data_IF_687436757647
#
_entry.id   IF_687436757647
#
_cell.length_a   1.000
_cell.length_b   1.000
_cell.length_c   1.000
_cell.angle_alpha   90.00
_cell.angle_beta   90.00
_cell.angle_gamma   90.00
#
_symmetry.space_group_name_H-M   'P 1'
#
loop_
_entity.id
_entity.type
_entity.pdbx_description
1 polymer ?
#
# COMPACT_ATOMS: atom_id res chain seq x y z
N UNK A 1 -25.65 6.79 -3.41
CA UNK A 1 -24.82 5.55 -3.09
C UNK A 1 -24.31 4.99 -3.95
N UNK A 2 -23.79 4.00 -4.00
CA UNK A 2 -22.62 2.95 -4.59
C UNK A 2 -23.31 2.47 -5.50
N UNK A 3 -24.34 1.99 -5.86
CA UNK A 3 -24.78 1.16 -7.06
C UNK A 3 -24.91 -0.36 -7.01
N UNK A 4 -25.13 -0.85 -8.17
CA UNK A 4 -25.02 -2.43 -8.31
C UNK A 4 -23.37 -2.51 -8.62
N UNK A 5 -22.97 -3.21 -7.85
CA UNK A 5 -21.62 -3.62 -7.46
C UNK A 5 -21.88 -5.51 -7.94
N UNK A 6 -20.61 -5.78 -9.03
CA UNK A 6 -20.78 -7.07 -9.86
C UNK A 6 -20.74 -7.82 -8.51
N UNK A 7 -21.92 -9.04 -7.84
CA UNK A 7 -21.38 -10.27 -6.90
C UNK A 7 -20.44 -11.25 -7.46
N UNK A 8 -19.44 -11.95 -6.88
CA UNK A 8 -18.80 -12.79 -7.60
C UNK A 8 -17.00 -12.60 -7.31
N UNK A 9 -16.61 -13.22 -7.79
CA UNK A 9 -14.96 -13.37 -7.76
C UNK A 9 -14.45 -12.44 -9.25
N UNK A 10 -13.97 -12.11 -8.89
CA UNK A 10 -13.25 -10.90 -10.17
C UNK A 10 -13.11 -11.96 -11.54
N UNK A 11 -13.58 -11.65 -13.01
CA UNK A 11 -13.21 -12.56 -13.62
C UNK A 11 -11.46 -12.68 -14.20
N UNK A 12 -11.27 -13.76 -14.60
CA UNK A 12 -9.85 -13.84 -15.06
C UNK A 12 -9.76 -12.87 -16.29
N UNK A 13 -8.74 -12.19 -15.93
CA UNK A 13 -9.21 -10.91 -17.41
C UNK A 13 -6.91 -11.33 -18.16
N UNK A 14 -7.36 -11.50 -19.51
CA UNK A 14 -5.59 -10.91 -20.04
C UNK A 14 -5.36 -9.55 -20.11
N UNK A 15 -4.45 -9.25 -19.64
CA UNK A 15 -3.54 -8.29 -19.96
C UNK A 15 -3.52 -7.67 -21.23
N UNK A 16 -4.19 -6.81 -22.20
CA UNK A 16 -3.90 -6.42 -23.27
C UNK A 16 -2.62 -6.38 -23.79
N UNK A 17 -2.47 -7.04 -25.45
CA UNK A 17 -1.02 -7.01 -25.81
C UNK A 17 -1.01 -5.59 -27.01
N UNK A 18 -1.01 -4.43 -26.66
CA UNK A 18 -1.40 -3.38 -27.71
C UNK A 18 0.07 -2.35 -27.15
N UNK A 19 1.12 -2.85 -28.31
CA UNK A 19 2.45 -2.41 -28.16
C UNK A 19 2.46 -0.71 -28.06
N UNK A 20 1.41 0.14 -28.93
CA UNK A 20 1.08 1.83 -27.78
C UNK A 20 0.98 1.55 -26.94
N UNK A 21 -0.08 0.86 -26.00
CA UNK A 21 -0.37 1.01 -24.67
C UNK A 21 0.79 0.82 -23.76
N UNK A 22 1.31 -0.27 -24.19
CA UNK A 22 2.97 -0.63 -23.06
C UNK A 22 3.61 0.28 -23.36
N UNK A 23 3.86 1.03 -24.40
CA UNK A 23 5.18 2.17 -24.21
C UNK A 23 4.57 3.46 -23.50
N UNK A 24 3.30 3.87 -23.97
CA UNK A 24 3.02 4.99 -22.72
C UNK A 24 2.69 4.79 -21.35
N UNK A 25 2.48 3.78 -21.05
CA UNK A 25 2.54 3.32 -19.60
C UNK A 25 3.50 2.53 -19.06
N UNK A 26 4.71 2.44 -19.58
CA UNK A 26 6.15 1.81 -19.07
C UNK A 26 6.58 2.50 -18.39
N UNK A 27 6.84 3.53 -18.36
CA UNK A 27 7.36 4.65 -17.85
C UNK A 27 6.77 5.10 -16.32
N UNK A 28 5.16 5.07 -16.50
CA UNK A 28 4.54 5.39 -15.15
C UNK A 28 4.45 4.36 -14.42
N UNK A 29 4.04 2.74 -15.14
CA UNK A 29 4.19 1.67 -14.59
C UNK A 29 5.80 1.26 -13.57
N UNK A 30 6.45 1.79 -13.97
CA UNK A 30 8.38 1.67 -13.56
C UNK A 30 8.16 2.48 -12.37
N UNK A 31 7.29 4.23 -12.48
CA UNK A 31 8.06 4.87 -11.29
C UNK A 31 7.20 4.39 -10.38
N UNK A 32 5.62 3.92 -10.33
CA UNK A 32 4.83 3.18 -9.21
C UNK A 32 5.47 2.12 -8.41
N UNK A 33 6.03 1.09 -9.51
CA UNK A 33 6.58 0.09 -9.23
C UNK A 33 7.78 0.10 -8.06
N UNK A 34 8.29 1.55 -8.14
CA UNK A 34 9.51 1.58 -7.55
C UNK A 34 9.46 2.17 -6.86
N UNK A 35 8.75 3.40 -6.29
CA UNK A 35 7.97 4.20 -5.50
C UNK A 35 7.09 2.73 -4.23
N UNK A 36 6.65 1.86 -5.22
CA UNK A 36 5.36 0.75 -4.36
C UNK A 36 6.54 0.20 -3.42
N UNK A 37 7.50 -0.38 -4.21
CA UNK A 37 8.51 -1.41 -3.70
C UNK A 37 9.39 -1.06 -2.49
N UNK A 38 9.89 0.71 -2.62
CA UNK A 38 10.45 1.72 -1.70
C UNK A 38 9.68 1.55 -0.47
N UNK A 39 8.88 2.20 -0.52
CA UNK A 39 7.38 2.15 0.42
C UNK A 39 7.61 0.85 1.45
N UNK A 40 7.21 -0.44 0.68
CA UNK A 40 6.44 -1.75 1.23
C UNK A 40 8.28 -2.11 1.70
N UNK A 41 9.53 -1.71 0.89
CA UNK A 41 10.40 -2.34 2.15
C UNK A 41 10.41 -1.05 3.13
N UNK A 42 10.83 0.30 3.12
CA UNK A 42 10.63 1.02 3.92
C UNK A 42 9.44 0.94 5.47
N UNK A 43 8.43 0.03 5.34
CA UNK A 43 7.27 0.10 6.27
C UNK A 43 7.81 -1.41 6.83
N UNK A 44 8.69 -2.75 6.30
CA UNK A 44 9.04 -3.65 6.34
C UNK A 44 10.23 -3.82 7.55
N UNK A 45 10.96 -2.35 7.14
CA UNK A 45 12.08 -2.58 7.90
C UNK A 45 11.83 -1.34 9.20
N UNK A 46 11.28 -0.60 9.33
CA UNK A 46 10.55 0.03 9.91
C UNK A 46 9.96 -1.18 11.08
N UNK A 47 9.00 -2.15 10.85
CA UNK A 47 8.31 -2.59 11.94
C UNK A 47 9.16 -4.15 12.16
N UNK A 48 9.90 -4.72 11.13
CA UNK A 48 11.39 -5.63 11.57
C UNK A 48 12.62 -4.88 12.72
N UNK A 49 12.62 -3.66 13.17
CA UNK A 49 13.69 -3.09 13.81
C UNK A 49 12.79 -3.25 15.21
N UNK A 50 11.41 -2.89 15.12
CA UNK A 50 10.73 -3.16 16.84
C UNK A 50 10.74 -4.53 16.98
N UNK A 51 10.69 -5.86 16.03
CA UNK A 51 10.88 -7.28 16.77
C UNK A 51 11.97 -7.44 16.57
N UNK A 52 13.94 -7.23 16.17
CA UNK A 52 14.71 -7.25 15.61
C UNK A 52 14.89 -8.46 14.98
N UNK A 53 13.49 -8.32 13.89
CA UNK A 53 12.91 -9.23 12.93
C UNK A 53 14.72 -9.17 11.78
N UNK A 54 14.92 -9.67 10.95
CA UNK A 54 15.48 -9.58 9.35
C UNK A 54 14.44 -9.75 8.69
N UNK A 55 14.28 -8.72 7.74
CA UNK A 55 13.59 -8.61 6.70
C UNK A 55 14.82 -9.00 5.42
N UNK A 56 14.23 -9.78 4.17
CA UNK A 56 15.48 -9.96 3.32
C UNK A 56 14.41 -9.17 2.05
N UNK A 57 14.95 -7.84 1.31
CA UNK A 57 14.61 -7.29 0.17
C UNK A 57 14.38 -8.09 -0.47
N UNK A 58 15.36 -9.39 -1.32
CA UNK A 58 14.73 -10.03 -2.42
C UNK A 58 13.53 -10.67 -2.51
N UNK A 59 12.99 -11.20 -1.03
CA UNK A 59 11.68 -12.01 -0.89
C UNK A 59 10.92 -10.83 -0.57
N UNK A 60 10.80 -9.63 -0.41
CA UNK A 60 9.65 -8.28 -0.59
C UNK A 60 9.44 -8.04 -2.13
N UNK A 61 10.27 -7.88 -2.73
CA UNK A 61 10.55 -7.34 -4.44
C UNK A 61 9.66 -8.77 -4.87
N UNK A 62 10.02 -10.15 -4.49
CA UNK A 62 9.09 -11.47 -5.52
C UNK A 62 7.93 -11.67 -4.83
N UNK A 63 7.06 -11.36 -3.49
CA UNK A 63 6.27 -11.02 -3.05
C UNK A 63 5.47 -10.04 -3.68
N UNK A 64 6.28 -8.78 -3.93
CA UNK A 64 4.95 -8.05 -4.31
C UNK A 64 5.03 -8.01 -5.71
N UNK A 65 6.16 -8.13 -6.61
CA UNK A 65 6.41 -8.82 -8.14
C UNK A 65 5.05 -10.00 -8.42
N UNK A 66 5.23 -11.23 -7.94
CA UNK A 66 4.03 -12.16 -7.95
C UNK A 66 2.53 -11.64 -7.33
N UNK A 67 2.37 -10.57 -6.45
CA UNK A 67 1.50 -10.27 -6.24
C UNK A 67 0.68 -9.22 -7.07
N UNK A 68 1.58 -8.27 -8.02
CA UNK A 68 1.24 -7.62 -9.12
C UNK A 68 0.88 -8.62 -10.46
N UNK A 69 1.62 -9.06 -10.23
CA UNK A 69 1.51 -10.24 -11.67
C UNK A 69 0.02 -11.15 -11.50
N UNK A 70 -0.23 -11.44 -10.14
CA UNK A 70 -1.73 -12.22 -9.56
C UNK A 70 -2.73 -10.99 -9.91
N UNK A 71 -2.79 -9.53 -9.73
CA UNK A 71 -3.29 -8.42 -9.95
C UNK A 71 -3.95 -8.04 -11.22
N UNK A 72 -3.10 -8.48 -11.91
CA UNK A 72 -2.88 -8.21 -13.67
C UNK A 72 -3.92 -8.98 -14.09
N UNK A 73 -3.83 -10.10 -13.76
CA UNK A 73 -5.04 -11.44 -14.37
C UNK A 73 -6.31 -11.43 -13.59
N UNK A 74 -6.63 -10.49 -12.57
CA UNK A 74 -8.23 -10.17 -12.35
C UNK A 74 -8.71 -9.34 -12.10
N UNK A 75 -8.33 -8.20 -12.91
CA UNK A 75 -8.39 -6.74 -13.18
C UNK A 75 -7.72 -5.80 -12.32
N UNK A 76 -6.87 -6.40 -11.35
CA UNK A 76 -6.60 -5.73 -10.08
C UNK A 76 -5.87 -4.27 -10.17
N UNK A 77 -5.52 -2.97 -9.26
CA UNK A 77 -4.75 -2.27 -9.47
C UNK A 77 -3.60 -2.53 -8.99
N UNK A 78 -1.83 -1.74 -8.93
CA UNK A 78 -1.10 -1.99 -8.49
C UNK A 78 -0.63 -2.31 -6.84
N UNK A 79 -0.56 -3.00 -6.37
CA UNK A 79 -0.33 -3.69 -4.68
C UNK A 79 1.08 -3.06 -4.42
N UNK A 80 1.07 -2.41 -3.11
CA UNK A 80 2.28 -2.14 -2.30
C UNK A 80 2.17 -1.97 -1.06
N UNK A 81 3.26 -2.52 -0.15
CA UNK A 81 3.17 -2.49 1.16
C UNK A 81 2.51 -1.29 2.12
N UNK A 82 1.74 -1.38 3.19
CA UNK A 82 1.16 -0.49 3.54
C UNK A 82 1.18 -0.37 4.83
N UNK A 83 1.80 0.57 5.49
CA UNK A 83 2.06 1.17 7.01
C UNK A 83 1.20 0.72 7.43
N UNK A 84 -0.27 1.32 7.70
CA UNK A 84 -1.45 1.23 8.37
C UNK A 84 -1.90 -0.26 8.63
N UNK A 85 -1.67 -1.01 7.81
CA UNK A 85 -2.34 -2.05 7.76
C UNK A 85 -0.90 -3.24 8.23
N UNK A 86 -0.04 -2.67 8.14
CA UNK A 86 1.45 -3.76 8.76
C UNK A 86 1.28 -3.08 10.32
N UNK A 87 1.07 -2.24 10.72
CA UNK A 87 1.05 -1.53 12.31
C UNK A 87 -0.05 -2.61 13.17
N UNK A 88 -1.46 -1.93 12.09
CA UNK A 88 -2.24 -3.21 13.14
C UNK A 88 -2.26 -4.26 13.01
N UNK A 89 -1.85 -4.93 12.05
CA UNK A 89 -1.87 -6.61 11.94
C UNK A 89 -0.31 -7.03 13.07
N UNK A 90 0.57 -5.69 13.43
CA UNK A 90 1.49 -5.84 14.20
C UNK A 90 1.39 -5.83 15.90
N UNK A 91 0.40 -4.82 15.67
CA UNK A 91 -0.35 -4.75 16.94
C UNK A 91 -1.29 -5.66 17.80
N UNK A 92 -1.92 -6.27 16.18
CA UNK A 92 -2.61 -7.65 16.88
C UNK A 92 -2.24 -8.68 17.60
N UNK A 93 -0.66 -8.68 16.80
CA UNK A 93 0.29 -10.04 17.87
C UNK A 93 0.34 -10.85 16.39
N UNK A 94 0.83 -10.74 15.48
CA UNK A 94 0.74 -11.49 14.02
C UNK A 94 2.39 -11.65 14.09
N UNK A 95 2.82 -12.99 14.30
CA UNK A 95 3.81 -13.51 14.24
C UNK A 95 4.70 -14.14 12.84
N UNK A 96 3.17 -14.37 11.63
CA UNK A 96 3.67 -15.46 10.67
C UNK A 96 2.60 -14.74 9.40
N UNK A 97 2.85 -15.16 8.41
CA UNK A 97 2.46 -14.42 7.21
C UNK A 97 1.24 -14.87 6.95
N UNK A 98 0.71 -16.33 7.41
CA UNK A 98 -0.37 -16.54 7.91
C UNK A 98 -1.62 -15.78 8.29
N UNK A 99 -1.09 -14.35 8.83
CA UNK A 99 -2.47 -13.13 9.29
C UNK A 99 -3.14 -12.63 8.00
N UNK A 100 -2.04 -12.02 7.05
CA UNK A 100 -2.39 -11.86 5.68
C UNK A 100 -2.94 -12.49 4.95
N UNK A 101 -3.05 -13.93 5.00
CA UNK A 101 -3.37 -15.12 4.38
C UNK A 101 -5.08 -15.06 5.15
N UNK A 102 -5.42 -15.12 6.43
CA UNK A 102 -6.48 -15.01 7.07
C UNK A 102 -7.47 -13.79 6.52
N UNK A 103 -6.64 -12.18 7.09
CA UNK A 103 -7.17 -11.02 6.21
C UNK A 103 -8.12 -11.23 4.63
N UNK A 104 -7.23 -11.72 3.43
CA UNK A 104 -7.28 -11.90 2.45
C UNK A 104 -8.40 -12.86 2.17
N UNK A 105 -8.52 -14.10 3.13
CA UNK A 105 -9.73 -14.66 3.21
C UNK A 105 -10.67 -13.78 3.90
N UNK A 106 -11.03 -13.16 4.98
CA UNK A 106 -11.83 -12.80 5.18
C UNK A 106 -12.25 -11.66 4.39
N UNK A 107 -11.70 -10.80 3.49
CA UNK A 107 -11.96 -10.12 2.28
C UNK A 107 -12.64 -10.27 1.32
N UNK A 108 -11.94 -11.72 1.40
CA UNK A 108 -13.45 -12.62 0.06
C UNK A 108 -14.12 -13.27 0.08
N UNK A 109 -14.52 -13.48 1.46
CA UNK A 109 -15.81 -13.83 2.44
C UNK A 109 -16.93 -12.51 2.39
N UNK A 110 -16.26 -11.49 2.83
CA UNK A 110 -16.89 -10.00 3.12
C UNK A 110 -17.35 -9.32 1.57
N UNK A 111 -16.05 -9.84 0.47
CA UNK A 111 -16.96 -9.52 -0.78
C UNK A 111 -18.19 -10.18 -1.19
N UNK A 112 -17.73 -11.24 -1.13
CA UNK A 112 -19.13 -12.49 -1.81
C UNK A 112 -20.29 -12.39 -0.69
N UNK A 113 -20.23 -12.32 0.73
CA UNK A 113 -21.65 -11.82 1.13
C UNK A 113 -21.70 -10.53 1.70
N UNK A 114 -21.16 -9.47 2.05
CA UNK A 114 -21.81 -8.29 1.81
C UNK A 114 -21.37 -7.68 0.52
N UNK A 115 -21.24 -7.98 -0.15
CA UNK A 115 -21.36 -6.94 -1.75
C UNK A 115 -22.94 -6.94 -1.98
N UNK A 116 -24.13 -7.30 -1.73
CA UNK A 116 -25.93 -6.82 -1.60
C UNK A 116 -25.74 -5.90 -0.41
N UNK A 117 -25.20 -5.72 0.57
CA UNK A 117 -25.39 -4.97 1.37
C UNK A 117 -24.42 -3.55 1.28
N UNK A 118 -22.68 -3.54 0.56
CA UNK A 118 -22.26 -2.23 0.17
C UNK A 118 -23.15 -1.38 -0.91
N UNK A 119 -23.91 -2.17 -2.00
CA UNK A 119 -24.77 -1.35 -2.86
C UNK A 119 -25.50 -0.35 -2.16
N UNK A 120 -26.19 -0.49 -0.53
CA UNK A 120 -26.82 0.33 0.01
C UNK A 120 -25.89 1.84 0.75
N UNK A 121 -24.40 1.58 0.44
CA UNK A 121 -23.47 2.54 1.22
C UNK A 121 -23.78 3.82 0.35
N UNK A 122 -23.92 4.83 1.31
CA UNK A 122 -23.33 6.22 0.16
C UNK A 122 -22.09 6.98 0.49
N UNK A 123 -21.96 7.29 -1.02
CA UNK A 123 -20.61 7.70 -1.40
C UNK A 123 -19.99 8.67 -0.68
N UNK A 124 -20.91 9.30 0.29
CA UNK A 124 -20.26 10.32 1.43
C UNK A 124 -19.94 9.25 2.58
N UNK A 125 -20.00 8.53 2.62
CA UNK A 125 -19.45 7.56 3.56
C UNK A 125 -18.28 7.31 3.49
N UNK A 126 -18.08 6.30 1.64
CA UNK A 126 -16.81 6.41 1.60
C UNK A 126 -15.97 7.41 1.32
N UNK A 127 -16.56 8.73 0.94
CA UNK A 127 -15.72 10.28 1.12
C UNK A 127 -15.20 10.38 2.36
N UNK A 128 -16.08 10.14 3.45
CA UNK A 128 -15.54 10.59 5.10
C UNK A 128 -14.28 9.29 4.94
N UNK A 129 -14.53 8.02 5.45
CA UNK A 129 -13.55 7.01 5.14
C UNK A 129 -12.44 7.46 4.76
N UNK A 130 -12.22 7.77 3.12
CA UNK A 130 -11.06 8.25 3.15
C UNK A 130 -10.32 9.84 3.24
N UNK A 131 -11.19 10.75 3.96
CA UNK A 131 -10.72 12.20 4.26
C UNK A 131 -10.22 11.63 5.47
N UNK A 132 -10.82 10.80 6.50
CA UNK A 132 -10.56 10.22 7.76
C UNK A 132 -8.92 9.29 7.94
N UNK A 133 -8.68 8.68 6.43
CA UNK A 133 -7.70 7.95 6.73
C UNK A 133 -6.31 9.08 6.23
N UNK A 134 -6.38 10.05 5.44
CA UNK A 134 -5.93 11.30 4.75
C UNK A 134 -5.22 11.87 6.13
N UNK A 135 -5.79 12.35 6.98
CA UNK A 135 -5.91 13.03 8.32
C UNK A 135 -5.54 12.12 9.30
N UNK A 136 -5.25 11.22 9.50
CA UNK A 136 -4.75 10.29 10.01
C UNK A 136 -2.95 10.10 9.76
N UNK A 137 -2.79 9.77 8.28
CA UNK A 137 -1.73 10.13 8.07
C UNK A 137 -0.87 11.46 8.28
N UNK A 138 -1.63 12.59 8.25
CA UNK A 138 -0.97 13.70 8.24
C UNK A 138 -0.81 14.48 10.03
N UNK A 139 1.16 13.70 10.40
CA UNK A 139 2.40 14.16 11.19
C UNK A 139 1.82 15.35 11.45
N UNK A 140 1.29 16.64 12.04
CA UNK A 140 1.42 17.85 12.72
C UNK A 140 2.21 18.11 13.41
N UNK A 141 2.89 16.83 14.74
CA UNK A 141 3.62 17.11 15.38
C UNK A 141 5.53 17.24 14.87
N UNK A 142 5.38 16.52 13.75
CA UNK A 142 6.34 15.80 13.17
C UNK A 142 6.59 17.48 12.41
N UNK A 143 5.56 18.26 11.81
CA UNK A 143 6.12 18.95 11.08
C UNK A 143 6.37 20.24 12.21
N UNK A 144 5.69 20.48 13.11
CA UNK A 144 6.05 21.38 14.14
C UNK A 144 7.29 20.57 15.17
N UNK A 145 8.16 19.73 14.92
CA UNK A 145 9.71 19.43 15.41
C UNK A 145 10.55 19.59 14.43
N UNK A 146 10.47 19.38 13.20
CA UNK A 146 11.25 20.08 11.86
C UNK A 146 11.72 21.07 11.73
N UNK A 147 10.28 22.09 12.12
CA UNK A 147 10.69 23.56 11.79
C UNK A 147 11.85 24.29 12.55
N UNK A 148 12.09 23.39 14.10
CA UNK A 148 13.06 24.77 14.64
C UNK A 148 14.91 24.04 13.95
N UNK A 149 14.88 22.90 13.17
CA UNK A 149 15.66 22.44 12.94
C UNK A 149 16.74 23.06 11.35
N UNK A 150 15.61 23.79 10.30
CA UNK A 150 15.94 24.96 9.86
C UNK A 150 17.08 26.01 10.19
N UNK A 151 17.02 26.66 11.68
CA UNK A 151 17.20 27.51 12.05
C UNK A 151 18.98 27.76 12.34
N UNK A 152 19.09 26.43 12.71
CA UNK A 152 20.18 25.49 13.47
C UNK A 152 21.60 25.10 13.06
N UNK A 153 21.69 24.98 11.18
CA UNK A 153 22.23 24.78 10.08
C UNK A 153 23.92 25.30 10.36
N UNK A 154 24.73 24.87 10.82
CA UNK A 154 26.16 25.39 10.75
C UNK A 154 26.32 25.73 8.88
N UNK A 155 26.82 26.68 8.68
CA UNK A 155 27.70 26.35 7.33
C UNK A 155 28.67 25.22 7.34
N UNK A 156 28.71 24.51 6.50
CA UNK A 156 30.28 23.57 6.02
C UNK A 156 31.52 24.78 6.09
N UNK A 157 32.14 24.68 7.06
CA UNK A 157 33.51 25.32 7.50
C UNK A 157 34.42 24.27 6.36
N UNK A 158 34.41 25.02 5.34
CA UNK A 158 35.63 24.48 3.63
C UNK A 158 36.56 25.25 4.45
N UNK A 159 37.77 24.31 4.48
CA UNK A 159 39.37 24.70 4.33
C UNK A 159 39.73 25.53 3.30
N UNK A 160 40.03 26.65 3.01
CA UNK A 160 40.78 27.28 1.77
C UNK A 160 41.84 26.41 1.43
N UNK A 161 42.31 25.90 0.19
CA UNK A 161 43.23 25.48 -0.11
C UNK A 161 44.79 26.20 -0.47
#
# INVERSE_FOLDING_TARGET
>A
MVGEVPAGLPPLTLPGFDSGLWSQLFVAALLISVIGFVESVSVGQTLAAKRRQRIDPDQELVGLGTSNIAASFTGGMPVTGGFARSVVNFDAGAETPAAGAFTAVGIAAAALLLTPLIAYLPIATLAATIIVAVLSLVDIAAIKRTWPIHAAMPRPCWPPS
#
